data_IF_940939405843
#
_entry.id   IF_940939405843
#
_cell.length_a   1.000
_cell.length_b   1.000
_cell.length_c   1.000
_cell.angle_alpha   90.00
_cell.angle_beta   90.00
_cell.angle_gamma   90.00
#
_symmetry.space_group_name_H-M   'P 1'
#
loop_
_entity.id
_entity.type
_entity.pdbx_description
1 polymer ?
#
# COMPACT_ATOMS: atom_id res chain seq x y z
N UNK A 1 -13.34 11.02 24.36
CA UNK A 1 -14.35 11.63 24.44
C UNK A 1 -15.48 10.86 23.77
N UNK A 2 -15.74 9.80 22.40
CA UNK A 2 -16.69 9.22 21.85
C UNK A 2 -17.69 8.16 23.10
N UNK A 3 -16.53 7.79 24.20
CA UNK A 3 -17.44 6.51 25.37
C UNK A 3 -18.37 7.38 25.94
N UNK A 4 -17.45 9.19 26.00
CA UNK A 4 -18.58 9.99 27.12
C UNK A 4 -19.59 10.78 26.32
N UNK A 5 -19.83 10.83 25.03
CA UNK A 5 -20.61 10.97 24.14
C UNK A 5 -22.25 9.95 24.12
N UNK A 6 -21.47 8.56 24.72
CA UNK A 6 -22.59 7.71 24.55
C UNK A 6 -23.77 7.68 25.79
N UNK A 7 -22.80 8.52 26.81
CA UNK A 7 -24.25 8.66 27.87
C UNK A 7 -24.42 9.70 28.65
N UNK A 8 -23.96 10.98 27.68
CA UNK A 8 -24.53 11.99 27.94
C UNK A 8 -25.30 12.69 26.74
N UNK A 9 -26.20 13.16 26.95
CA UNK A 9 -27.67 13.64 25.81
C UNK A 9 -26.72 15.00 25.10
N UNK A 10 -25.68 16.09 25.81
CA UNK A 10 -25.28 16.70 25.36
C UNK A 10 -24.20 17.03 24.88
N UNK A 11 -23.65 16.26 23.93
CA UNK A 11 -22.49 16.16 22.85
C UNK A 11 -23.68 15.55 21.77
N UNK A 12 -23.87 16.16 20.50
CA UNK A 12 -24.37 15.67 19.17
C UNK A 12 -23.09 14.15 18.79
N UNK A 13 -23.71 13.00 18.80
CA UNK A 13 -22.91 12.02 18.40
C UNK A 13 -22.41 12.21 16.89
N UNK A 14 -21.13 12.66 16.95
CA UNK A 14 -20.67 12.74 15.63
C UNK A 14 -20.03 11.51 15.05
N UNK A 15 -20.78 10.73 14.90
CA UNK A 15 -20.44 9.29 14.47
C UNK A 15 -19.42 9.38 12.57
N UNK A 16 -19.86 10.31 12.07
CA UNK A 16 -19.15 10.43 11.23
C UNK A 16 -17.44 10.27 11.18
N UNK A 17 -17.43 10.82 12.18
CA UNK A 17 -15.48 11.02 12.57
C UNK A 17 -15.16 10.17 12.95
N UNK A 18 -15.39 9.00 13.51
CA UNK A 18 -15.01 7.75 13.52
C UNK A 18 -15.24 6.95 12.39
N UNK A 19 -16.18 6.88 11.13
CA UNK A 19 -15.90 6.61 9.86
C UNK A 19 -14.55 7.38 9.06
N UNK A 20 -14.59 8.67 9.46
CA UNK A 20 -13.66 9.41 8.65
C UNK A 20 -12.05 9.02 9.01
N UNK A 21 -12.44 8.31 10.37
CA UNK A 21 -10.31 8.43 11.31
C UNK A 21 -10.36 7.05 10.23
N UNK A 22 -11.25 6.29 10.16
CA UNK A 22 -11.26 4.90 9.20
C UNK A 22 -10.54 5.10 7.67
N UNK A 23 -11.14 6.27 7.11
CA UNK A 23 -10.83 6.59 5.84
C UNK A 23 -9.99 7.22 5.84
N UNK A 24 -9.12 7.67 6.72
CA UNK A 24 -7.90 8.32 7.01
C UNK A 24 -6.37 7.62 6.67
N UNK A 25 -7.15 6.64 7.96
CA UNK A 25 -6.49 5.87 8.17
C UNK A 25 -5.77 4.94 7.66
N UNK A 26 -6.97 4.71 6.10
CA UNK A 26 -6.52 4.08 4.80
C UNK A 26 -5.53 4.72 3.94
N UNK A 27 -5.34 5.78 3.99
CA UNK A 27 -5.01 6.69 3.07
C UNK A 27 -3.62 6.71 3.91
N UNK A 28 -3.43 6.79 4.96
CA UNK A 28 -2.18 6.78 5.78
C UNK A 28 -1.25 5.42 5.51
N UNK A 29 -1.94 4.50 5.51
CA UNK A 29 -1.28 3.12 5.43
C UNK A 29 -0.83 2.84 4.08
N UNK A 30 -1.62 3.24 3.09
CA UNK A 30 -1.48 3.19 1.76
C UNK A 30 -0.18 3.92 1.21
N UNK A 31 -0.49 4.95 1.97
CA UNK A 31 0.82 5.91 1.30
C UNK A 31 2.30 5.44 1.66
N UNK A 32 1.91 5.44 3.12
CA UNK A 32 3.04 4.43 4.05
C UNK A 32 3.96 3.33 3.61
N UNK A 33 2.93 2.53 3.05
CA UNK A 33 3.25 1.26 2.42
C UNK A 33 4.33 1.37 1.15
N UNK A 34 3.27 2.54 0.52
CA UNK A 34 4.13 3.09 -0.75
C UNK A 34 5.86 3.82 -0.71
N UNK A 35 5.90 4.45 0.12
CA UNK A 35 7.21 4.99 0.80
C UNK A 35 7.87 3.93 1.23
N UNK A 36 7.59 2.61 1.96
CA UNK A 36 8.35 1.51 2.32
C UNK A 36 8.83 0.66 1.01
N UNK A 37 8.23 0.70 0.18
CA UNK A 37 8.02 0.14 -1.13
C UNK A 37 9.29 0.77 -1.77
N UNK A 38 9.22 1.98 -1.81
CA UNK A 38 9.88 3.01 -2.74
C UNK A 38 11.72 3.02 -2.11
N UNK A 39 11.45 2.93 -0.26
CA UNK A 39 13.10 2.57 0.37
C UNK A 39 13.37 1.19 0.05
N UNK A 40 12.79 0.16 -0.20
CA UNK A 40 13.32 -1.34 -0.68
C UNK A 40 12.92 -1.86 1.32
N UNK A 41 12.12 -1.29 1.95
CA UNK A 41 12.48 -1.70 3.16
C UNK A 41 11.82 -3.39 3.20
N UNK A 42 12.05 -3.90 2.01
CA UNK A 42 11.20 -5.46 2.11
C UNK A 42 12.55 -5.96 2.62
N UNK A 43 12.29 -6.23 4.06
CA UNK A 43 13.15 -7.28 4.58
C UNK A 43 14.09 -8.26 3.94
N UNK A 44 15.64 -7.34 3.63
CA UNK A 44 16.37 -8.14 3.17
C UNK A 44 17.19 -8.66 4.60
N UNK A 45 16.51 -9.79 4.48
CA UNK A 45 17.00 -10.88 5.87
C UNK A 45 18.29 -11.32 5.42
N UNK A 46 19.29 -10.61 5.68
CA UNK A 46 20.50 -10.58 5.90
C UNK A 46 21.15 -12.09 6.89
N UNK A 47 19.68 -12.97 6.80
CA UNK A 47 19.65 -14.45 7.75
C UNK A 47 20.73 -15.60 6.89
N UNK A 48 21.42 -14.85 6.14
CA UNK A 48 22.18 -15.71 5.36
C UNK A 48 23.89 -14.90 5.08
N UNK A 49 24.62 -14.77 6.56
CA UNK A 49 25.62 -13.97 6.32
C UNK A 49 26.91 -14.14 5.08
N UNK A 50 26.69 -15.51 4.61
CA UNK A 50 27.74 -16.01 3.39
C UNK A 50 27.16 -16.25 2.31
N UNK A 51 26.43 -15.75 1.61
CA UNK A 51 25.58 -15.71 0.14
C UNK A 51 27.02 -15.12 -0.87
N UNK A 52 27.25 -16.11 -1.90
CA UNK A 52 28.15 -15.46 -3.04
C UNK A 52 27.13 -14.14 -3.35
N UNK A 53 27.88 -13.41 -4.65
CA UNK A 53 27.14 -12.43 -4.65
C UNK A 53 26.60 -12.56 -5.66
N UNK A 54 26.58 -13.76 -6.41
CA UNK A 54 25.56 -13.74 -7.57
C UNK A 54 23.88 -14.75 -7.08
N UNK A 55 24.33 -15.61 -5.48
CA UNK A 55 23.02 -15.87 -4.98
C UNK A 55 22.17 -14.61 -4.47
N UNK A 56 22.76 -13.52 -4.02
CA UNK A 56 22.39 -12.70 -3.56
C UNK A 56 21.44 -11.97 -4.52
N UNK A 57 22.19 -11.39 -5.82
CA UNK A 57 21.41 -11.05 -6.93
C UNK A 57 20.20 -11.68 -7.46
N UNK A 58 20.19 -13.00 -7.58
CA UNK A 58 19.07 -13.68 -7.58
C UNK A 58 17.82 -13.94 -6.38
N UNK A 59 18.43 -14.02 -5.10
CA UNK A 59 17.62 -13.80 -4.38
C UNK A 59 16.99 -12.00 -4.85
N UNK A 60 17.58 -11.16 -4.69
CA UNK A 60 16.98 -9.89 -4.70
C UNK A 60 16.18 -9.81 -6.40
N UNK A 61 16.17 -10.30 -7.03
CA UNK A 61 15.53 -10.49 -8.22
C UNK A 61 14.29 -11.49 -8.00
N UNK A 62 14.68 -12.64 -7.33
CA UNK A 62 13.18 -13.15 -7.13
C UNK A 62 12.21 -12.66 -6.24
N UNK A 63 12.75 -11.83 -5.20
CA UNK A 63 11.73 -10.85 -3.98
C UNK A 63 11.16 -10.23 -4.94
N UNK A 64 11.68 -8.77 -6.14
CA UNK A 64 11.61 -8.01 -6.53
C UNK A 64 10.05 -8.86 -7.47
N UNK A 65 10.05 -9.92 -8.02
CA UNK A 65 9.57 -10.47 -8.88
C UNK A 65 7.89 -10.87 -8.25
N UNK A 66 8.04 -10.94 -6.72
CA UNK A 66 7.27 -11.71 -5.93
C UNK A 66 6.82 -10.68 -5.43
N UNK A 67 7.03 -9.48 -5.21
CA UNK A 67 6.79 -8.30 -4.70
C UNK A 67 5.88 -7.82 -5.89
N UNK A 68 6.37 -7.82 -7.31
CA UNK A 68 5.65 -7.23 -8.62
C UNK A 68 4.61 -7.86 -8.47
N UNK A 69 4.64 -8.97 -8.49
CA UNK A 69 2.96 -10.22 -8.65
C UNK A 69 2.43 -9.93 -7.70
N UNK A 70 2.61 -9.57 -6.27
CA UNK A 70 1.63 -8.91 -5.49
C UNK A 70 1.46 -7.69 -5.66
N UNK A 71 1.95 -6.97 -6.04
CA UNK A 71 1.81 -5.45 -6.28
C UNK A 71 0.48 -5.66 -7.44
N UNK A 72 0.63 -6.08 -8.46
CA UNK A 72 -0.42 -6.54 -9.54
C UNK A 72 -1.92 -6.83 -9.00
N UNK A 73 -1.89 -8.11 -8.04
CA UNK A 73 -2.52 -8.48 -7.22
C UNK A 73 -3.56 -7.01 -6.50
N UNK A 74 -2.64 -6.70 -5.80
CA UNK A 74 -3.23 -5.19 -5.39
C UNK A 74 -3.88 -4.35 -6.49
N UNK A 75 -3.46 -3.95 -7.34
CA UNK A 75 -4.00 -3.51 -8.51
C UNK A 75 -5.45 -3.46 -9.17
N UNK A 76 -5.23 -5.18 -9.57
CA UNK A 76 -6.49 -5.52 -10.10
C UNK A 76 -7.35 -5.61 -9.32
N UNK A 77 -7.14 -6.60 -8.20
CA UNK A 77 -8.77 -6.12 -7.33
C UNK A 77 -8.58 -5.06 -6.68
N UNK A 78 -7.82 -4.32 -6.54
CA UNK A 78 -8.27 -2.68 -6.35
C UNK A 78 -9.03 -1.92 -7.12
N UNK A 79 -8.91 -2.32 -7.92
CA UNK A 79 -10.00 -1.34 -9.29
C UNK A 79 -10.95 -2.02 -9.22
N UNK A 80 -11.38 -3.40 -9.27
CA UNK A 80 -12.72 -4.01 -8.83
C UNK A 80 -13.37 -3.53 -7.90
N UNK A 81 -12.73 -3.16 -6.50
CA UNK A 81 -12.72 -2.80 -5.29
C UNK A 81 -13.27 -1.75 -5.35
N UNK A 82 -12.51 -0.46 -6.50
CA UNK A 82 -13.31 0.72 -6.64
C UNK A 82 -14.80 0.75 -7.25
N UNK A 83 -14.53 -0.10 -8.51
CA UNK A 83 -15.85 -0.35 -9.09
C UNK A 83 -16.85 -0.38 -8.17
N UNK A 84 -16.69 -1.42 -6.91
CA UNK A 84 -18.07 -1.86 -6.53
C UNK A 84 -18.17 -0.75 -5.54
N UNK A 85 -17.30 0.66 -5.15
CA UNK A 85 -17.77 1.51 -4.72
C UNK A 85 -18.19 2.48 -5.36
N UNK A 86 -18.51 2.35 -6.73
CA UNK A 86 -19.30 3.53 -7.15
C UNK A 86 -20.60 3.67 -6.45
N UNK A 87 -21.82 2.95 -6.68
CA UNK A 87 -22.70 2.41 -6.59
C UNK A 87 -22.86 2.78 -5.06
N UNK A 88 -21.78 3.02 -4.14
CA UNK A 88 -21.48 2.83 -2.65
C UNK A 88 -21.82 4.54 -1.79
N UNK A 89 -23.13 4.64 -1.14
CA UNK A 89 -22.28 5.69 -0.34
C UNK A 89 -22.07 5.61 1.60
N UNK A 90 -21.37 5.86 1.90
CA UNK A 90 -21.08 6.34 3.32
C UNK A 90 -22.54 6.02 3.82
N UNK A 91 -23.00 5.29 5.15
CA UNK A 91 -23.99 5.83 6.05
C UNK A 91 -24.17 7.37 6.25
N UNK A 92 -22.98 7.13 7.33
CA UNK A 92 -22.49 8.70 8.11
C UNK A 92 -22.28 9.86 7.52
N UNK A 93 -21.24 9.59 6.71
CA UNK A 93 -20.11 10.51 6.46
C UNK A 93 -20.96 11.40 5.03
N UNK A 94 -21.85 10.46 4.57
CA UNK A 94 -22.23 10.88 3.33
C UNK A 94 -21.74 10.93 2.17
N UNK A 95 -20.41 10.25 1.57
CA UNK A 95 -19.13 10.47 1.15
C UNK A 95 -19.49 9.06 0.00
N UNK A 96 -19.09 8.88 -0.98
CA UNK A 96 -19.09 8.37 -2.50
C UNK A 96 -17.60 7.14 -1.74
N UNK A 97 -18.13 5.89 -1.76
CA UNK A 97 -17.15 5.28 -1.28
C UNK A 97 -15.75 4.47 -2.06
N UNK A 98 -16.17 4.80 -3.36
CA UNK A 98 -15.00 4.99 -4.40
C UNK A 98 -13.97 5.43 -4.10
N UNK A 99 -14.31 6.80 -3.13
CA UNK A 99 -12.40 7.48 -2.77
C UNK A 99 -12.01 7.20 -1.96
N UNK A 100 -12.16 6.01 -1.10
CA UNK A 100 -11.59 5.40 0.11
C UNK A 100 -11.16 4.18 -1.24
N UNK A 101 -11.56 3.54 -1.71
CA UNK A 101 -11.38 2.50 -2.32
C UNK A 101 -10.23 2.49 -3.46
N UNK A 102 -10.49 4.06 -4.11
CA UNK A 102 -8.66 4.21 -4.95
C UNK A 102 -7.46 4.04 -4.50
N UNK A 103 -7.77 4.42 -3.25
CA UNK A 103 -6.21 4.07 -2.60
C UNK A 103 -5.47 2.49 -2.57
N UNK A 104 -5.89 1.88 -3.34
CA UNK A 104 -5.87 0.58 -3.45
C UNK A 104 -5.01 0.50 -4.81
N UNK A 105 -5.68 0.51 -5.45
CA UNK A 105 -5.07 0.43 -7.08
C UNK A 105 -4.13 1.42 -7.06
N UNK A 106 -4.19 2.67 -6.56
CA UNK A 106 -2.86 3.74 -6.92
C UNK A 106 -1.95 3.33 -6.39
N UNK A 107 -1.75 2.80 -4.85
CA UNK A 107 -1.06 2.26 -4.22
C UNK A 107 0.16 0.99 -4.83
N UNK A 108 -0.81 0.80 -5.47
CA UNK A 108 -0.63 -1.34 -6.19
C UNK A 108 0.49 -0.45 -7.31
N UNK A 109 -0.06 0.66 -8.11
CA UNK A 109 0.82 1.16 -9.20
C UNK A 109 2.02 2.08 -8.92
N UNK A 110 1.90 2.49 -7.67
CA UNK A 110 2.92 3.29 -7.75
C UNK A 110 4.01 1.95 -7.02
N UNK A 111 3.56 0.81 -6.40
CA UNK A 111 4.66 0.20 -6.00
C UNK A 111 5.03 -0.71 -7.04
N UNK A 112 4.26 -1.28 -8.56
CA UNK A 112 5.20 -1.59 -9.65
C UNK A 112 6.03 -0.50 -10.25
N UNK A 113 5.45 0.09 -9.92
CA UNK A 113 6.69 2.01 -11.05
C UNK A 113 7.72 1.81 -10.24
N UNK A 114 7.91 1.49 -8.76
CA UNK A 114 9.05 1.77 -8.01
C UNK A 114 9.57 0.54 -8.12
N UNK A 115 9.28 -0.67 -7.65
CA UNK A 115 10.49 -1.85 -7.79
C UNK A 115 10.46 -1.98 -9.66
N UNK A 116 10.04 -1.52 -10.83
CA UNK A 116 10.37 -1.26 -11.84
C UNK A 116 11.51 -0.32 -12.03
N UNK A 117 11.38 0.64 -11.54
CA UNK A 117 12.90 1.65 -11.46
C UNK A 117 14.03 1.11 -10.43
N UNK A 118 13.61 0.17 -9.71
CA UNK A 118 14.66 -0.44 -8.41
C UNK A 118 15.27 -1.62 -9.37
N UNK A 119 14.63 -2.21 -9.79
CA UNK A 119 15.20 -3.10 -10.83
C UNK A 119 16.00 -2.99 -12.15
N UNK A 120 15.57 -1.94 -12.48
CA UNK A 120 16.76 -1.05 -13.31
C UNK A 120 17.42 -0.74 -12.97
N UNK A 121 17.78 -0.03 -12.36
CA UNK A 121 19.06 0.57 -11.76
C UNK A 121 19.94 -0.52 -11.47
N UNK A 122 19.83 -1.14 -10.49
CA UNK A 122 20.35 -2.27 -10.53
C UNK A 122 20.76 -3.29 -11.29
N UNK A 123 20.30 -3.38 -12.40
CA UNK A 123 20.98 -3.73 -13.67
C UNK A 123 21.83 -2.76 -14.35
N UNK A 124 21.48 -1.19 -14.45
CA UNK A 124 22.33 -0.82 -15.16
C UNK A 124 23.70 -0.85 -14.33
N UNK A 125 23.49 -0.63 -12.68
CA UNK A 125 24.82 -0.98 -12.01
C UNK A 125 25.28 -2.06 -12.54
N UNK A 126 24.85 -3.21 -12.83
CA UNK A 126 25.70 -4.55 -12.64
C UNK A 126 26.42 -4.36 -14.60
N UNK A 127 25.91 -3.58 -15.16
CA UNK A 127 26.44 -3.16 -16.87
C UNK A 127 27.57 -2.66 -16.57
N UNK A 128 27.76 -1.59 -15.78
CA UNK A 128 29.19 -0.78 -15.17
C UNK A 128 29.80 -1.49 -14.58
N UNK A 129 30.02 -2.21 -14.13
CA UNK A 129 30.78 -2.85 -13.33
C UNK A 129 31.52 -4.69 -14.61
N UNK A 130 31.01 -4.76 -15.49
CA UNK A 130 31.33 -5.83 -16.37
C UNK A 130 32.30 -5.16 -17.25
#
# INVERSE_FOLDING_TARGET
>A
MQIFSRFTELIPRYMWTEEMSRFMFIWMVMIGATVGVREGLHFDLDVWPNLSPQASIKLKMVSNFLIVMFAGVVLYWGIEFTQFGWNQTSELADMPMWWIFIAWPLAGFFWIAFLVESTLRDLKHLSEIS
#
